data_IF_025855579301
#
_entry.id   IF_025855579301
#
_cell.length_a   1.000
_cell.length_b   1.000
_cell.length_c   1.000
_cell.angle_alpha   90.00
_cell.angle_beta   90.00
_cell.angle_gamma   90.00
#
_symmetry.space_group_name_H-M   'P 1'
#
loop_
_entity.id
_entity.type
_entity.pdbx_description
1 polymer ?
#
# COMPACT_ATOMS: atom_id res chain seq x y z
N UNK A 1 27.58 -21.33 11.79
CA UNK A 1 26.62 -20.89 12.37
C UNK A 1 25.76 -20.62 11.25
N UNK A 2 25.33 -20.35 9.84
CA UNK A 2 25.23 -19.70 8.81
C UNK A 2 24.14 -21.07 8.71
N UNK A 3 24.58 -22.20 8.24
CA UNK A 3 23.56 -23.42 7.58
C UNK A 3 22.35 -23.97 8.48
N UNK A 4 22.71 -24.19 9.74
CA UNK A 4 21.36 -24.20 10.29
C UNK A 4 20.37 -23.35 10.30
N UNK A 5 20.51 -21.80 10.39
CA UNK A 5 20.00 -21.08 10.71
C UNK A 5 18.52 -20.49 8.79
N UNK A 6 19.74 -21.40 8.12
CA UNK A 6 19.18 -21.53 6.51
C UNK A 6 18.01 -22.56 6.51
N UNK A 7 18.20 -23.49 6.94
CA UNK A 7 17.66 -24.75 7.22
C UNK A 7 16.30 -24.46 7.71
N UNK A 8 16.34 -23.84 8.99
CA UNK A 8 15.56 -23.92 9.61
C UNK A 8 14.40 -22.40 8.85
N UNK A 9 14.92 -21.52 8.33
CA UNK A 9 13.82 -20.75 7.60
C UNK A 9 13.44 -21.04 7.00
N UNK A 10 14.06 -22.08 5.93
CA UNK A 10 13.54 -22.56 4.55
C UNK A 10 12.01 -23.81 5.27
N UNK A 11 12.44 -24.14 6.05
CA UNK A 11 11.12 -25.37 6.88
C UNK A 11 10.19 -24.56 7.47
N UNK A 12 10.45 -23.43 7.97
CA UNK A 12 9.98 -22.54 8.65
C UNK A 12 8.58 -21.79 7.75
N UNK A 13 9.56 -21.42 7.07
CA UNK A 13 8.68 -20.55 6.12
C UNK A 13 7.43 -21.10 5.80
N UNK A 14 7.12 -22.01 5.35
CA UNK A 14 5.65 -23.20 4.67
C UNK A 14 4.86 -22.69 5.85
N UNK A 15 4.72 -22.98 6.90
CA UNK A 15 3.86 -23.85 7.73
C UNK A 15 3.58 -22.12 8.41
N UNK A 16 4.53 -21.35 8.58
CA UNK A 16 4.34 -19.58 9.10
C UNK A 16 3.44 -18.95 8.12
N UNK A 17 3.79 -19.15 6.62
CA UNK A 17 3.01 -18.66 5.74
C UNK A 17 1.46 -19.10 6.36
N UNK A 18 1.29 -20.56 6.23
CA UNK A 18 0.07 -20.91 6.25
C UNK A 18 -0.44 -19.89 7.76
N UNK A 19 -0.01 -20.35 8.75
CA UNK A 19 -0.18 -19.66 10.06
C UNK A 19 -0.66 -18.30 10.05
N UNK A 20 0.16 -17.13 9.35
CA UNK A 20 0.22 -15.74 9.42
C UNK A 20 -1.05 -15.58 8.95
N UNK A 21 -1.42 -16.19 7.36
CA UNK A 21 -2.44 -16.13 6.58
C UNK A 21 -4.16 -16.19 7.77
N UNK A 22 -4.08 -17.51 8.15
CA UNK A 22 -5.41 -18.10 9.27
C UNK A 22 -5.20 -17.40 10.23
N UNK A 23 -3.81 -17.01 10.81
CA UNK A 23 -4.06 -15.68 11.97
C UNK A 23 -5.45 -14.27 11.57
N UNK A 24 -4.61 -14.24 10.32
CA UNK A 24 -5.14 -12.82 9.92
C UNK A 24 -6.33 -12.68 9.91
N UNK A 25 -7.04 -13.62 8.88
CA UNK A 25 -8.73 -14.52 8.78
C UNK A 25 -9.36 -14.12 10.31
N UNK A 26 -8.86 -15.22 11.12
CA UNK A 26 -9.70 -15.05 12.54
C UNK A 26 -9.31 -13.53 12.92
N UNK A 27 -8.44 -13.11 12.62
CA UNK A 27 -8.34 -11.29 13.48
C UNK A 27 -9.56 -10.78 12.55
N UNK A 28 -9.35 -10.87 11.13
CA UNK A 28 -10.48 -10.21 10.43
C UNK A 28 -11.61 -10.55 10.61
N UNK A 29 -11.97 -11.83 11.27
CA UNK A 29 -13.67 -12.33 12.06
C UNK A 29 -13.70 -10.97 13.16
N UNK A 30 -12.82 -11.67 14.23
CA UNK A 30 -12.64 -10.99 15.19
C UNK A 30 -13.29 -9.47 15.40
N UNK A 31 -12.48 -8.73 14.68
CA UNK A 31 -12.43 -7.20 14.43
C UNK A 31 -14.14 -6.97 14.14
N UNK A 32 -14.20 -7.48 13.26
CA UNK A 32 -16.02 -7.66 12.37
C UNK A 32 -17.04 -8.04 13.65
N UNK A 33 -17.19 -9.21 13.55
CA UNK A 33 -17.41 -10.05 14.70
C UNK A 33 -17.98 -9.21 16.19
N UNK A 34 -16.77 -8.32 16.80
CA UNK A 34 -16.53 -8.03 17.66
C UNK A 34 -17.58 -7.07 18.45
N UNK A 35 -18.21 -6.19 16.62
CA UNK A 35 -19.18 -4.93 17.05
C UNK A 35 -20.55 -5.58 17.04
N UNK A 36 -20.76 -6.63 17.10
CA UNK A 36 -21.88 -7.28 17.21
C UNK A 36 -22.73 -7.28 18.66
N UNK A 37 -24.06 -6.96 19.03
CA UNK A 37 -24.67 -7.08 20.20
C UNK A 37 -24.36 -7.90 21.32
N UNK A 38 -24.45 -8.91 20.35
CA UNK A 38 -24.19 -10.25 20.84
C UNK A 38 -23.24 -11.13 20.58
N UNK A 39 -22.39 -11.72 22.01
CA UNK A 39 -21.24 -12.69 21.33
C UNK A 39 -21.90 -13.86 20.95
N UNK A 40 -21.39 -14.20 19.84
CA UNK A 40 -22.31 -15.32 18.80
C UNK A 40 -21.12 -16.32 19.04
N UNK A 41 -21.02 -17.64 19.30
CA UNK A 41 -20.51 -18.80 19.10
C UNK A 41 -19.07 -18.68 17.97
N UNK A 42 -19.27 -17.59 17.01
CA UNK A 42 -18.56 -17.67 15.87
C UNK A 42 -17.01 -16.57 16.44
N UNK A 43 -17.71 -15.71 16.98
CA UNK A 43 -16.65 -14.56 17.56
C UNK A 43 -15.82 -15.70 18.53
N UNK A 44 -16.16 -16.68 19.33
CA UNK A 44 -15.50 -17.60 20.52
C UNK A 44 -14.42 -18.07 19.76
N UNK A 45 -14.91 -19.07 18.62
CA UNK A 45 -14.34 -19.66 17.95
C UNK A 45 -12.78 -18.97 17.44
N UNK A 46 -13.02 -17.55 16.90
CA UNK A 46 -12.03 -16.87 15.87
C UNK A 46 -11.01 -16.49 17.27
N UNK A 47 -11.70 -16.25 18.47
CA UNK A 47 -10.59 -15.62 19.35
C UNK A 47 -9.62 -16.78 20.34
N UNK A 48 -10.42 -18.27 20.60
CA UNK A 48 -9.88 -19.59 20.46
C UNK A 48 -8.84 -20.00 19.04
N UNK A 49 -8.89 -20.02 18.31
CA UNK A 49 -8.41 -19.98 17.07
C UNK A 49 -6.83 -18.82 17.22
N UNK A 50 -6.93 -17.63 17.43
CA UNK A 50 -6.04 -16.55 17.31
C UNK A 50 -5.03 -16.85 18.96
N UNK A 51 -5.83 -17.47 19.65
CA UNK A 51 -5.16 -17.69 20.91
C UNK A 51 -4.23 -18.91 20.73
N UNK A 52 -4.88 -19.93 20.14
CA UNK A 52 -3.99 -21.21 19.59
C UNK A 52 -3.11 -21.03 18.70
N UNK A 53 -2.86 -20.30 17.79
CA UNK A 53 -2.19 -20.00 16.84
C UNK A 53 -1.00 -18.96 17.15
N UNK A 54 -0.97 -18.17 18.10
CA UNK A 54 -0.42 -17.29 18.85
C UNK A 54 1.38 -17.88 19.25
N UNK A 55 1.11 -18.96 19.73
CA UNK A 55 2.44 -20.11 20.83
C UNK A 55 3.48 -19.97 19.33
N UNK A 56 2.93 -20.18 17.88
CA UNK A 56 3.67 -20.52 16.59
C UNK A 56 4.41 -19.60 16.79
N UNK A 57 4.29 -18.42 16.70
CA UNK A 57 4.92 -16.98 16.30
C UNK A 57 5.90 -16.74 17.81
N UNK A 58 5.30 -17.05 18.53
CA UNK A 58 6.80 -16.90 19.77
C UNK A 58 7.42 -17.86 19.71
N UNK A 59 7.15 -18.79 19.57
CA UNK A 59 8.06 -20.35 19.23
C UNK A 59 9.11 -19.75 18.16
N UNK A 60 9.00 -19.40 17.25
CA UNK A 60 9.88 -19.11 16.45
C UNK A 60 10.77 -17.95 16.34
N UNK A 61 9.88 -16.90 17.20
CA UNK A 61 10.44 -15.79 17.59
C UNK A 61 12.19 -16.21 18.49
N UNK A 62 11.75 -17.37 19.77
CA UNK A 62 12.23 -17.62 20.54
C UNK A 62 13.72 -18.79 19.67
N UNK A 63 13.35 -19.22 18.96
CA UNK A 63 14.36 -20.22 18.35
C UNK A 63 15.20 -19.46 17.38
N UNK A 64 15.19 -18.25 16.88
CA UNK A 64 15.55 -17.54 16.12
C UNK A 64 16.46 -16.71 16.91
N UNK A 65 16.34 -16.11 18.01
CA UNK A 65 16.91 -15.34 18.73
C UNK A 65 18.28 -16.25 19.65
N UNK A 66 17.73 -18.10 19.98
CA UNK A 66 18.57 -18.31 19.95
C UNK A 66 19.58 -18.88 19.35
N UNK A 67 19.20 -19.16 17.74
CA UNK A 67 19.94 -19.20 16.64
C UNK A 67 21.14 -17.57 16.60
N UNK A 68 21.42 -17.03 17.26
CA UNK A 68 21.88 -15.92 17.21
C UNK A 68 21.44 -15.23 15.76
N UNK A 69 20.31 -15.09 15.17
CA UNK A 69 20.45 -14.55 13.88
C UNK A 69 20.33 -12.82 14.26
N UNK A 70 20.95 -12.47 12.85
CA UNK A 70 21.37 -10.77 12.48
C UNK A 70 20.12 -10.46 12.68
N UNK A 71 19.13 -10.51 12.28
CA UNK A 71 18.00 -9.57 12.30
C UNK A 71 16.65 -10.12 13.44
N UNK A 72 17.23 -10.32 14.54
CA UNK A 72 16.00 -10.79 15.48
C UNK A 72 15.15 -9.30 15.59
N UNK A 73 15.24 -8.54 15.52
CA UNK A 73 14.20 -7.30 15.87
C UNK A 73 13.04 -7.06 14.98
N UNK A 74 13.35 -8.01 13.79
CA UNK A 74 12.26 -8.10 12.94
C UNK A 74 11.26 -9.07 13.70
N UNK A 75 12.11 -10.43 13.99
CA UNK A 75 11.31 -11.43 14.76
C UNK A 75 10.24 -11.10 16.25
N UNK A 76 10.71 -10.24 16.56
CA UNK A 76 10.07 -9.54 17.73
C UNK A 76 8.65 -8.87 16.96
N UNK A 77 9.13 -7.76 16.03
CA UNK A 77 7.70 -7.50 15.09
C UNK A 77 6.87 -8.23 14.83
N UNK A 78 7.47 -9.48 13.87
CA UNK A 78 6.23 -10.74 13.94
C UNK A 78 5.52 -10.75 14.88
N UNK A 79 6.39 -11.17 16.27
CA UNK A 79 5.52 -12.14 17.36
C UNK A 79 4.53 -10.84 17.88
N UNK A 80 4.72 -9.97 17.40
CA UNK A 80 3.56 -8.40 18.02
C UNK A 80 2.80 -7.99 17.00
N UNK A 81 3.06 -8.18 15.65
CA UNK A 81 1.94 -8.22 15.06
C UNK A 81 2.32 -9.84 13.36
N UNK A 82 1.54 -10.68 14.31
CA UNK A 82 1.98 -11.84 13.02
C UNK A 82 1.69 -11.93 11.75
N UNK A 83 0.60 -10.98 11.57
CA UNK A 83 0.23 -11.01 9.66
C UNK A 83 1.12 -10.43 9.14
N UNK A 84 2.64 -9.36 9.52
CA UNK A 84 3.67 -9.31 8.88
C UNK A 84 4.68 -10.22 8.52
N UNK A 85 4.09 -11.22 8.59
CA UNK A 85 5.39 -12.41 8.29
C UNK A 85 5.12 -12.90 7.08
N UNK A 86 3.94 -12.67 6.87
CA UNK A 86 3.32 -12.82 5.52
C UNK A 86 4.22 -12.62 4.46
N UNK A 87 4.81 -13.31 3.44
CA UNK A 87 6.12 -12.73 2.29
C UNK A 87 6.79 -12.39 2.95
N UNK A 88 7.32 -12.59 4.39
CA UNK A 88 8.60 -12.24 4.94
C UNK A 88 10.28 -12.28 4.24
N UNK A 89 10.87 -11.64 4.47
CA UNK A 89 12.10 -11.68 3.48
C UNK A 89 12.97 -12.67 4.59
N UNK A 90 13.73 -13.45 3.89
CA UNK A 90 14.92 -13.83 4.25
C UNK A 90 15.99 -13.56 5.16
N UNK A 91 16.09 -14.26 6.75
CA UNK A 91 16.78 -13.55 8.33
C UNK A 91 18.18 -13.49 7.21
N UNK A 92 18.65 -14.28 6.51
CA UNK A 92 19.75 -14.38 5.92
C UNK A 92 20.50 -12.76 5.56
N UNK A 93 19.78 -12.93 4.40
CA UNK A 93 20.48 -11.80 2.97
C UNK A 93 19.40 -10.81 3.60
N UNK A 94 17.79 -10.73 3.24
CA UNK A 94 16.54 -10.14 3.07
C UNK A 94 16.82 -9.94 1.75
N UNK A 95 17.27 -10.18 0.80
CA UNK A 95 17.03 -10.67 -0.75
C UNK A 95 15.92 -11.48 -1.24
N UNK A 96 15.76 -12.81 -0.54
CA UNK A 96 14.77 -13.35 -1.08
C UNK A 96 13.45 -13.61 0.13
N UNK A 97 12.33 -14.03 -0.81
CA UNK A 97 11.66 -14.10 -0.08
C UNK A 97 10.14 -15.16 -0.78
N UNK A 98 9.82 -15.85 0.67
CA UNK A 98 9.36 -16.94 0.13
C UNK A 98 7.69 -16.73 -0.61
N UNK A 99 7.44 -17.40 -1.47
CA UNK A 99 6.34 -17.54 -2.03
C UNK A 99 5.74 -18.69 -2.06
N UNK A 100 3.83 -19.20 -2.20
CA UNK A 100 3.08 -20.22 -2.00
C UNK A 100 3.61 -21.15 -2.99
N UNK A 101 3.49 -20.25 -4.57
CA UNK A 101 3.78 -20.70 -5.75
C UNK A 101 4.71 -20.90 -6.55
N UNK A 102 5.65 -20.05 -5.90
CA UNK A 102 7.27 -19.76 -6.88
C UNK A 102 7.98 -20.58 -5.83
N UNK A 103 7.88 -20.50 -4.63
CA UNK A 103 9.10 -20.67 -3.03
C UNK A 103 9.87 -19.80 -3.33
N UNK A 104 11.21 -20.10 -2.79
CA UNK A 104 12.23 -18.87 -2.25
C UNK A 104 12.58 -18.41 -3.80
N UNK A 105 12.35 -17.31 -3.92
CA UNK A 105 13.08 -15.78 -4.88
C UNK A 105 13.67 -14.99 -4.31
N UNK A 106 14.36 -14.19 -5.02
CA UNK A 106 15.29 -13.23 -4.72
C UNK A 106 14.92 -12.06 -5.36
N UNK A 107 14.25 -11.10 -4.84
CA UNK A 107 13.28 -9.79 -5.20
C UNK A 107 13.80 -8.57 -5.99
N UNK A 108 13.98 -9.11 -7.25
CA UNK A 108 14.44 -8.32 -8.33
C UNK A 108 13.89 -7.49 -9.12
N UNK A 109 13.85 -6.28 -9.76
CA UNK A 109 13.11 -5.12 -9.87
C UNK A 109 11.87 -6.02 -11.14
N UNK A 110 12.53 -6.61 -12.39
CA UNK A 110 11.61 -7.37 -12.97
C UNK A 110 10.25 -8.36 -12.41
N UNK A 111 10.95 -8.98 -11.35
CA UNK A 111 9.70 -9.99 -10.30
C UNK A 111 8.73 -8.44 -9.64
N UNK A 112 9.16 -7.53 -9.27
CA UNK A 112 8.13 -6.50 -8.53
C UNK A 112 7.09 -5.81 -9.63
N UNK A 113 7.11 -5.74 -10.64
CA UNK A 113 7.05 -5.17 -11.70
C UNK A 113 5.57 -6.52 -12.29
N UNK A 114 6.14 -7.20 -12.44
CA UNK A 114 5.71 -8.61 -12.57
C UNK A 114 4.01 -8.77 -11.70
N UNK A 115 4.75 -8.69 -10.02
CA UNK A 115 4.06 -8.92 -9.12
C UNK A 115 2.84 -7.84 -9.17
N UNK A 116 3.24 -6.09 -9.05
CA UNK A 116 2.84 -5.19 -9.26
C UNK A 116 1.24 -5.85 -10.36
N UNK A 117 1.91 -5.80 -11.60
CA UNK A 117 0.71 -5.75 -12.94
C UNK A 117 -0.14 -6.79 -11.93
N UNK A 118 0.43 -8.26 -11.57
CA UNK A 118 -0.77 -8.73 -11.29
C UNK A 118 -1.68 -8.35 -10.42
N UNK A 119 -1.27 -7.79 -9.21
CA UNK A 119 -2.12 -7.32 -7.55
C UNK A 119 -2.76 -6.49 -8.11
N UNK A 120 -2.69 -5.56 -9.51
CA UNK A 120 -3.53 -4.39 -10.05
C UNK A 120 -4.96 -4.50 -10.40
N UNK A 121 -5.33 -6.00 -10.00
CA UNK A 121 -6.76 -6.83 -10.90
C UNK A 121 -7.43 -7.21 -9.49
N UNK A 122 -6.42 -7.82 -8.85
CA UNK A 122 -7.08 -8.57 -7.74
C UNK A 122 -8.15 -7.23 -6.52
N UNK A 123 -6.87 -6.38 -6.53
CA UNK A 123 -7.52 -4.83 -5.78
C UNK A 123 -8.77 -4.28 -6.32
N UNK A 124 -8.87 -4.19 -7.55
CA UNK A 124 -10.00 -3.95 -8.47
C UNK A 124 -11.00 -4.64 -7.99
N UNK A 125 -10.96 -5.70 -8.09
CA UNK A 125 -11.83 -6.75 -8.23
C UNK A 125 -12.72 -6.70 -6.66
N UNK A 126 -11.54 -6.60 -5.25
CA UNK A 126 -12.11 -6.55 -4.55
C UNK A 126 -12.72 -5.21 -4.08
N UNK A 127 -12.46 -3.93 -4.63
CA UNK A 127 -12.88 -2.33 -4.55
C UNK A 127 -14.19 -2.46 -4.97
N UNK A 128 -14.28 -3.20 -6.27
CA UNK A 128 -15.51 -3.30 -7.03
C UNK A 128 -16.58 -3.79 -5.77
N UNK A 129 -16.04 -5.09 -5.22
CA UNK A 129 -17.60 -6.14 -4.93
C UNK A 129 -17.47 -5.27 -3.02
N UNK A 130 -16.62 -4.42 -2.49
CA UNK A 130 -17.17 -3.08 -1.42
C UNK A 130 -18.64 -3.38 -2.09
N UNK A 131 -18.97 -2.72 -3.26
CA UNK A 131 -20.19 -1.44 -3.42
C UNK A 131 -21.65 -2.06 -3.46
N UNK A 132 -21.55 -3.79 -3.99
CA UNK A 132 -22.47 -4.23 -3.27
C UNK A 132 -23.20 -4.78 -2.06
N UNK A 133 -21.61 -5.30 -1.86
CA UNK A 133 -22.39 -5.65 -0.27
C UNK A 133 -22.49 -4.23 0.54
N UNK A 134 -22.22 -3.47 0.15
CA UNK A 134 -22.55 -1.73 1.12
C UNK A 134 -23.98 -1.67 0.17
N UNK A 135 -24.34 -1.97 -0.65
CA UNK A 135 -25.79 -1.74 -1.33
C UNK A 135 -26.83 -2.55 -0.60
N UNK A 136 -25.90 -3.84 -0.34
CA UNK A 136 -27.09 -4.44 0.56
C UNK A 136 -27.26 -4.48 2.14
N UNK A 137 -25.84 -4.27 2.48
CA UNK A 137 -26.00 -3.26 3.49
C UNK A 137 -27.11 -2.23 3.93
N UNK A 138 -26.90 -1.10 3.21
CA UNK A 138 -28.03 0.20 3.77
C UNK A 138 -29.04 -0.45 2.94
N UNK A 139 -29.59 -0.87 2.08
CA UNK A 139 -31.39 -1.32 1.60
C UNK A 139 -31.61 -2.32 2.85
N UNK A 140 -30.97 -3.18 3.10
CA UNK A 140 -31.72 -4.36 4.13
C UNK A 140 -31.68 -4.24 5.65
N UNK A 141 -30.76 -3.20 6.19
CA UNK A 141 -30.53 -2.65 7.57
C UNK A 141 -31.20 -3.43 8.15
N UNK A 142 -32.52 -3.21 8.39
CA UNK A 142 -33.85 -3.59 9.04
C UNK A 142 -33.87 -5.02 9.27
N UNK A 143 -33.61 -5.16 7.90
CA UNK A 143 -33.76 -7.21 8.11
C UNK A 143 -32.48 -7.78 8.71
N UNK A 144 -31.42 -7.31 8.32
CA UNK A 144 -30.02 -7.78 8.89
C UNK A 144 -29.87 -7.66 10.64
N UNK A 145 -30.31 -6.26 10.98
CA UNK A 145 -30.72 -6.30 12.60
C UNK A 145 -31.79 -6.92 13.02
N UNK A 146 -32.85 -7.73 12.42
CA UNK A 146 -33.73 -8.22 13.02
C UNK A 146 -33.53 -9.64 13.03
N UNK A 147 -32.15 -10.22 12.45
CA UNK A 147 -32.05 -11.59 12.18
C UNK A 147 -30.71 -11.50 12.69
N UNK A 148 -30.27 -12.40 13.45
CA UNK A 148 -28.96 -12.78 14.28
C UNK A 148 -27.68 -13.50 12.88
N UNK A 149 -28.40 -14.46 12.43
CA UNK A 149 -27.77 -15.25 11.57
C UNK A 149 -27.33 -14.33 10.20
N UNK A 150 -27.56 -13.26 9.91
CA UNK A 150 -27.74 -12.31 8.87
C UNK A 150 -26.69 -11.23 9.38
N UNK A 151 -26.60 -10.69 10.46
CA UNK A 151 -26.27 -9.94 11.36
C UNK A 151 -24.54 -10.76 11.03
N UNK A 152 -24.60 -11.73 11.36
CA UNK A 152 -23.04 -12.67 11.45
C UNK A 152 -22.63 -12.91 10.17
N UNK A 153 -22.80 -13.14 9.26
CA UNK A 153 -22.92 -12.97 7.67
C UNK A 153 -22.28 -12.02 7.12
N UNK A 154 -23.55 -10.72 6.94
CA UNK A 154 -22.74 -9.93 6.87
C UNK A 154 -21.47 -9.16 7.50
N UNK A 155 -21.50 -9.33 9.04
CA UNK A 155 -20.18 -9.30 9.38
C UNK A 155 -18.80 -9.79 8.91
N UNK A 156 -19.50 -11.42 8.57
CA UNK A 156 -18.05 -12.26 8.10
C UNK A 156 -17.98 -11.53 6.84
N UNK A 157 -18.75 -10.88 6.01
CA UNK A 157 -18.97 -10.54 4.41
C UNK A 157 -17.80 -9.50 4.73
N UNK A 158 -18.22 -8.32 5.34
CA UNK A 158 -17.09 -7.52 5.51
C UNK A 158 -15.69 -7.85 6.28
N UNK A 159 -15.70 -8.73 6.65
CA UNK A 159 -14.49 -9.21 7.09
C UNK A 159 -13.70 -9.54 6.16
N UNK A 160 -14.00 -10.64 5.25
CA UNK A 160 -13.89 -11.16 4.15
C UNK A 160 -13.32 -10.24 2.75
N UNK A 161 -13.68 -8.96 3.07
CA UNK A 161 -13.35 -7.54 1.87
C UNK A 161 -12.11 -7.12 2.93
N UNK A 162 -12.11 -6.96 4.31
CA UNK A 162 -11.10 -6.10 4.93
C UNK A 162 -9.83 -7.31 5.25
N UNK A 163 -9.87 -8.36 4.81
CA UNK A 163 -9.36 -9.76 5.22
C UNK A 163 -8.35 -9.48 3.61
N UNK A 164 -9.17 -9.21 2.70
CA UNK A 164 -8.08 -9.57 0.71
C UNK A 164 -7.67 -8.55 0.70
N UNK A 165 -8.25 -7.21 1.36
CA UNK A 165 -7.39 -5.73 1.26
C UNK A 165 -5.89 -5.62 2.16
N UNK A 166 -6.39 -6.69 3.30
CA UNK A 166 -4.79 -5.99 4.64
C UNK A 166 -3.98 -7.68 3.57
N UNK A 167 -4.30 -8.30 3.41
CA UNK A 167 -3.31 -9.73 2.84
C UNK A 167 -2.79 -9.05 1.64
N UNK A 168 -3.50 -8.13 0.56
CA UNK A 168 -2.77 -7.76 -0.59
C UNK A 168 -2.03 -6.69 -0.28
N UNK A 169 -2.39 -5.90 0.58
CA UNK A 169 -1.64 -4.39 1.17
C UNK A 169 -0.28 -5.36 1.60
N UNK A 170 -0.32 -5.91 2.78
CA UNK A 170 0.83 -6.92 3.45
C UNK A 170 1.64 -7.66 2.24
N UNK A 171 1.06 -7.67 1.09
CA UNK A 171 2.10 -8.38 0.33
C UNK A 171 2.54 -7.58 -0.32
N UNK A 172 2.20 -6.57 -1.00
CA UNK A 172 2.75 -5.91 -1.62
C UNK A 172 4.10 -5.02 -0.54
N UNK A 173 3.76 -4.39 0.72
CA UNK A 173 4.35 -3.89 1.53
C UNK A 173 5.78 -4.52 1.66
N UNK A 174 5.66 -5.91 1.99
CA UNK A 174 6.90 -6.97 2.26
C UNK A 174 7.54 -7.13 0.89
N UNK A 175 6.96 -7.05 -0.21
CA UNK A 175 8.03 -7.22 -1.12
C UNK A 175 8.49 -5.77 -1.98
N UNK A 176 7.86 -4.47 -1.52
CA UNK A 176 8.58 -2.88 -1.80
C UNK A 176 9.56 -2.88 -1.31
N UNK A 177 10.98 -2.37 -1.34
CA UNK A 177 12.27 -1.86 -1.00
C UNK A 177 11.86 -0.53 -0.15
N UNK A 178 11.12 -0.23 -0.75
CA UNK A 178 10.30 1.53 -0.03
C UNK A 178 9.56 1.87 0.72
N UNK A 179 9.39 0.96 1.52
CA UNK A 179 7.69 0.74 2.29
C UNK A 179 7.28 1.59 2.61
N UNK A 180 8.00 3.45 3.12
CA UNK A 180 7.41 4.82 3.17
C UNK A 180 6.94 5.15 2.44
N UNK A 181 7.45 4.90 0.97
CA UNK A 181 6.71 5.25 -0.47
C UNK A 181 5.70 4.49 -0.59
N UNK A 182 5.75 3.40 -0.50
CA UNK A 182 4.36 2.80 -0.71
C UNK A 182 3.33 3.07 -0.27
N UNK A 183 3.52 3.42 1.64
CA UNK A 183 1.97 3.83 2.49
C UNK A 183 1.66 4.96 2.27
N UNK A 184 2.73 6.33 1.66
CA UNK A 184 2.48 7.25 1.36
C UNK A 184 1.69 6.91 0.05
N UNK A 185 1.71 6.67 -0.91
CA UNK A 185 1.22 6.25 -2.29
C UNK A 185 -0.24 5.87 -2.04
N UNK A 186 -0.51 4.98 -1.08
CA UNK A 186 -1.42 3.69 -1.18
C UNK A 186 -2.10 4.32 0.33
N UNK A 187 -2.21 5.54 0.58
CA UNK A 187 -2.87 5.88 1.94
C UNK A 187 -3.89 6.01 2.39
N UNK A 188 -4.55 5.28 1.29
CA UNK A 188 -6.58 5.23 1.68
C UNK A 188 -6.52 3.54 2.20
N UNK A 189 -5.82 2.79 1.13
CA UNK A 189 -5.64 0.88 1.36
C UNK A 189 -5.47 1.07 2.86
N UNK A 190 -4.51 2.09 3.64
CA UNK A 190 -4.10 1.88 5.09
C UNK A 190 -4.91 2.26 5.65
N UNK A 191 -5.95 3.32 5.70
CA UNK A 191 -6.64 4.17 6.35
C UNK A 191 -8.06 3.01 6.29
N UNK A 192 -8.41 2.56 5.58
CA UNK A 192 -9.31 1.49 5.39
C UNK A 192 -8.80 -0.34 5.86
N UNK A 193 -7.33 -0.17 6.27
CA UNK A 193 -7.06 -1.27 6.79
C UNK A 193 -7.13 -0.84 8.42
N UNK A 194 -5.90 0.53 8.56
CA UNK A 194 -6.68 0.82 10.12
C UNK A 194 -7.12 1.33 10.83
N UNK A 195 -8.41 1.86 10.36
CA UNK A 195 -9.90 2.11 10.57
C UNK A 195 -10.71 1.00 11.96
N UNK A 196 -11.01 -0.08 11.34
CA UNK A 196 -11.13 -0.44 11.93
C UNK A 196 -10.03 -1.55 13.44
N UNK A 197 -9.03 -1.64 13.52
CA UNK A 197 -8.25 -1.68 13.85
C UNK A 197 -8.03 -0.92 15.44
N UNK A 198 -8.28 0.53 14.95
CA UNK A 198 -8.18 1.39 15.94
C UNK A 198 -9.79 1.61 16.48
N UNK A 199 -10.51 1.25 16.11
CA UNK A 199 -11.96 1.10 16.70
C UNK A 199 -11.80 -0.27 17.70
N UNK A 200 -11.28 -1.32 17.27
CA UNK A 200 -11.15 -2.81 18.34
C UNK A 200 -10.14 -2.46 19.32
N UNK A 201 -8.64 -1.68 19.36
CA UNK A 201 -8.06 -1.24 20.51
C UNK A 201 -8.55 -0.36 21.41
N UNK A 202 -9.49 0.65 21.01
CA UNK A 202 -10.39 1.10 22.12
C UNK A 202 -11.38 0.65 22.46
N UNK A 203 -11.59 -0.63 22.13
CA UNK A 203 -12.74 -0.83 22.82
C UNK A 203 -12.38 -2.02 23.92
N UNK A 204 -10.92 -3.11 23.59
CA UNK A 204 -10.05 -3.61 24.42
C UNK A 204 -9.60 -2.43 25.63
N UNK A 205 -8.54 -1.93 25.85
CA UNK A 205 -8.09 -0.65 26.01
C UNK A 205 -9.26 -0.24 27.23
N UNK A 206 -10.01 -0.05 27.02
CA UNK A 206 -11.84 0.81 28.12
C UNK A 206 -12.75 -0.32 28.28
N UNK A 207 -12.05 -1.58 28.28
CA UNK A 207 -12.92 -2.89 28.73
C UNK A 207 -12.30 -3.01 30.45
N UNK A 208 -11.46 -2.67 30.71
CA UNK A 208 -10.68 -2.31 31.92
C UNK A 208 -11.67 -0.61 32.64
N UNK A 209 -11.71 0.01 32.31
CA UNK A 209 -12.23 1.30 32.89
C UNK A 209 -13.26 1.99 32.16
N UNK A 210 -14.67 1.68 32.75
CA UNK A 210 -15.78 3.14 32.28
C UNK A 210 -16.17 2.47 31.29
N UNK A 211 -17.58 2.27 31.69
CA UNK A 211 -18.95 1.68 30.99
C UNK A 211 -19.62 3.71 30.76
N UNK A 212 -19.57 3.97 29.30
CA UNK A 212 -20.39 5.21 29.59
C UNK A 212 -20.66 5.43 27.90
N UNK A 213 -21.75 5.53 27.81
CA UNK A 213 -23.07 5.82 26.84
C UNK A 213 -22.48 6.76 25.12
N UNK A 214 -21.34 7.86 25.62
CA UNK A 214 -20.39 8.26 24.56
C UNK A 214 -19.81 7.19 24.04
N UNK A 215 -19.29 6.10 23.78
CA UNK A 215 -18.93 5.36 23.68
C UNK A 215 -19.59 4.69 21.83
N UNK A 216 -21.14 4.31 22.00
CA UNK A 216 -21.91 4.21 20.98
C UNK A 216 -22.20 5.16 19.94
N UNK A 217 -21.51 6.44 20.14
CA UNK A 217 -21.50 7.71 19.08
C UNK A 217 -20.29 7.89 18.36
N UNK A 218 -19.02 7.91 19.61
CA UNK A 218 -17.70 7.19 18.66
C UNK A 218 -17.69 6.32 18.13
N UNK A 219 -18.19 4.78 17.93
CA UNK A 219 -17.88 3.94 17.50
C UNK A 219 -18.96 4.20 16.26
N UNK A 220 -20.25 4.26 16.50
CA UNK A 220 -20.87 4.52 15.09
C UNK A 220 -19.79 5.74 13.95
N UNK A 221 -19.15 6.63 14.94
CA UNK A 221 -18.30 7.38 13.93
C UNK A 221 -17.22 6.56 13.17
N UNK A 222 -16.65 5.96 13.40
CA UNK A 222 -15.47 5.33 13.46
C UNK A 222 -16.08 4.15 11.94
N UNK A 223 -17.41 3.75 12.08
CA UNK A 223 -17.75 3.11 11.12
C UNK A 223 -18.08 3.54 10.13
N UNK A 224 -18.81 4.98 10.27
CA UNK A 224 -19.45 5.95 8.79
C UNK A 224 -17.79 6.37 8.35
N UNK A 225 -16.50 6.42 8.98
CA UNK A 225 -15.55 6.72 8.56
C UNK A 225 -14.74 5.95 7.82
N UNK A 226 -14.72 4.51 8.43
CA UNK A 226 -14.20 3.53 7.83
C UNK A 226 -15.06 3.23 6.35
N UNK A 227 -16.60 3.26 6.27
CA UNK A 227 -17.73 3.35 5.06
C UNK A 227 -16.77 3.93 4.10
N UNK A 228 -16.97 5.76 4.61
CA UNK A 228 -16.52 6.54 3.53
C UNK A 228 -15.46 6.55 2.42
N UNK A 229 -14.06 5.87 3.73
CA UNK A 229 -12.81 5.43 3.56
C UNK A 229 -12.80 4.57 2.50
N UNK A 230 -13.47 3.37 2.36
CA UNK A 230 -13.90 2.01 1.56
C UNK A 230 -14.14 2.97 0.31
N UNK A 231 -15.38 3.63 0.24
CA UNK A 231 -15.85 4.65 -0.94
C UNK A 231 -15.08 5.14 -1.53
N UNK A 232 -13.93 6.21 -0.94
CA UNK A 232 -13.17 6.64 -1.42
C UNK A 232 -12.28 5.87 -1.91
N UNK A 233 -11.73 4.47 -1.39
CA UNK A 233 -10.69 3.74 -1.77
C UNK A 233 -11.23 2.94 -3.55
N UNK A 234 -12.79 2.83 -3.43
CA UNK A 234 -12.91 2.13 -4.86
C UNK A 234 -12.81 3.63 -6.04
N UNK A 235 -13.42 4.51 -5.39
CA UNK A 235 -13.25 5.83 -6.31
C UNK A 235 -11.55 6.20 -7.11
N UNK A 236 -10.96 6.20 -5.83
CA UNK A 236 -9.17 6.61 -5.94
C UNK A 236 -8.85 5.42 -6.98
N UNK A 237 -9.06 4.05 -6.93
CA UNK A 237 -8.57 3.14 -7.68
C UNK A 237 -8.89 3.00 -8.92
N UNK A 238 -10.44 3.82 -9.02
CA UNK A 238 -10.67 3.58 -10.87
C UNK A 238 -10.51 5.21 -11.11
N UNK A 239 -9.96 5.79 -11.02
CA UNK A 239 -9.12 7.03 -11.06
C UNK A 239 -7.73 6.49 -11.49
N UNK A 240 -7.29 6.41 -10.74
CA UNK A 240 -5.76 5.61 -10.55
C UNK A 240 -5.27 4.90 -12.16
N UNK A 241 -6.53 3.83 -12.70
CA UNK A 241 -6.42 2.89 -13.45
C UNK A 241 -6.79 3.11 -14.81
N UNK A 242 -6.82 4.94 -15.19
CA UNK A 242 -6.49 5.11 -16.12
C UNK A 242 -5.15 6.09 -16.63
N UNK A 243 -3.88 5.04 -16.79
CA UNK A 243 -2.53 5.29 -16.92
C UNK A 243 -2.72 5.60 -18.50
N UNK A 244 -3.12 5.18 -19.16
CA UNK A 244 -3.48 5.20 -20.97
C UNK A 244 -3.94 6.90 -21.18
N UNK A 245 -5.22 7.86 -20.50
CA UNK A 245 -5.42 8.50 -20.50
C UNK A 245 -4.44 9.94 -19.92
N UNK A 246 -3.22 9.19 -19.01
CA UNK A 246 -2.43 9.93 -18.38
C UNK A 246 -0.93 9.80 -18.91
N UNK A 247 -0.73 8.98 -20.11
CA UNK A 247 0.54 8.54 -21.10
C UNK A 247 0.33 9.83 -22.03
N UNK A 248 -1.64 9.49 -22.69
CA UNK A 248 -1.43 10.30 -23.76
C UNK A 248 -1.57 12.06 -23.62
N UNK A 249 -1.73 12.49 -22.25
CA UNK A 249 -2.06 13.59 -21.28
C UNK A 249 -0.59 14.17 -21.14
N UNK A 250 0.48 13.23 -20.87
CA UNK A 250 1.98 13.43 -20.55
C UNK A 250 2.40 13.99 -21.83
N UNK A 251 2.17 12.89 -23.57
CA UNK A 251 2.80 12.69 -24.43
C UNK A 251 2.11 14.53 -25.15
N UNK A 252 1.37 14.65 -24.57
CA UNK A 252 0.30 15.99 -25.53
C UNK A 252 1.35 17.15 -24.73
N UNK A 253 1.62 16.76 -22.93
CA UNK A 253 2.42 18.22 -22.60
C UNK A 253 3.81 18.09 -23.22
N UNK A 254 4.02 17.14 -23.53
CA UNK A 254 5.64 16.90 -24.42
C UNK A 254 5.97 17.38 -25.63
N UNK A 255 4.77 17.16 -26.27
CA UNK A 255 4.52 18.03 -27.43
C UNK A 255 4.52 19.40 -27.66
N UNK A 256 3.68 19.68 -26.91
CA UNK A 256 3.64 21.32 -26.01
C UNK A 256 5.03 22.04 -26.01
N UNK A 257 5.55 21.46 -24.85
CA UNK A 257 6.80 21.66 -24.34
C UNK A 257 8.05 21.79 -25.58
N UNK A 258 8.18 20.85 -26.37
CA UNK A 258 9.06 20.65 -27.45
C UNK A 258 9.09 21.89 -28.69
N UNK A 259 7.92 21.94 -28.75
CA UNK A 259 7.59 23.35 -29.49
C UNK A 259 7.97 24.98 -28.88
N UNK A 260 7.54 24.81 -27.76
CA UNK A 260 7.85 26.30 -26.67
C UNK A 260 9.41 26.06 -27.30
N UNK A 261 10.16 25.05 -26.54
CA UNK A 261 12.26 25.49 -26.73
C UNK A 261 12.46 25.60 -28.22
N UNK A 262 11.76 24.73 -29.17
CA UNK A 262 12.01 25.59 -30.73
C UNK A 262 12.06 26.75 -30.98
N UNK A 263 10.48 27.36 -30.54
CA UNK A 263 10.41 28.99 -30.20
C UNK A 263 11.45 29.72 -29.86
N UNK A 264 11.70 29.75 -28.72
CA UNK A 264 13.07 29.96 -27.99
C UNK A 264 13.99 29.71 -28.32
N UNK A 265 14.48 28.60 -29.31
CA UNK A 265 15.84 28.57 -30.32
C UNK A 265 15.94 29.36 -31.31
N UNK A 266 15.03 29.84 -31.69
CA UNK A 266 14.52 30.39 -32.64
C UNK A 266 14.75 32.05 -32.81
N UNK A 267 14.13 32.13 -31.89
CA UNK A 267 14.35 33.97 -31.33
C UNK A 267 15.57 34.02 -30.87
N UNK A 268 16.14 32.60 -30.42
CA UNK A 268 17.91 33.06 -29.62
C UNK A 268 18.78 33.43 -31.10
N UNK A 269 18.48 32.54 -32.27
CA UNK A 269 19.25 32.28 -33.43
C UNK A 269 18.93 33.70 -34.54
N UNK A 270 17.32 33.97 -34.52
CA UNK A 270 17.52 35.59 -34.77
C UNK A 270 18.24 36.71 -34.08
N UNK A 271 18.13 36.49 -33.05
CA UNK A 271 19.06 37.87 -31.96
C UNK A 271 20.17 37.21 -32.38
N UNK A 272 20.92 36.42 -32.15
CA UNK A 272 22.24 36.22 -32.31
C UNK A 272 22.71 36.88 -33.86
N UNK A 273 22.07 36.82 -34.70
CA UNK A 273 22.03 36.93 -36.00
C UNK A 273 21.78 38.46 -36.58
N UNK A 274 21.04 38.93 -35.98
CA UNK A 274 20.71 40.26 -35.53
C UNK A 274 21.90 40.94 -35.11
N UNK A 275 22.89 40.41 -33.73
CA UNK A 275 23.87 41.04 -33.10
C UNK A 275 25.09 40.83 -33.71
N UNK A 276 25.62 39.82 -34.78
CA UNK A 276 26.28 39.20 -35.94
C UNK A 276 26.40 40.68 -36.59
N UNK A 277 25.24 41.25 -37.48
CA UNK A 277 24.59 41.34 -38.31
C UNK A 277 25.22 43.02 -38.15
N UNK A 278 24.90 43.71 -36.39
CA UNK A 278 25.32 45.17 -36.10
C UNK A 278 26.89 44.97 -36.05
N UNK A 279 27.41 43.61 -35.61
CA UNK A 279 28.86 43.85 -34.93
C UNK A 279 29.45 43.53 -36.06
N UNK A 280 29.26 43.59 -37.74
CA UNK A 280 29.76 43.31 -39.02
C UNK A 280 29.39 45.19 -39.30
N UNK A 281 28.11 45.73 -39.23
CA UNK A 281 28.05 46.91 -39.90
C UNK A 281 29.00 48.01 -38.85
N UNK A 282 29.15 48.29 -37.47
CA UNK A 282 29.88 48.33 -36.87
C UNK A 282 31.33 48.75 -37.01
N UNK A 283 31.43 47.03 -37.66
CA UNK A 283 33.21 47.52 -37.98
C UNK A 283 33.19 47.67 -39.21
N UNK A 284 32.69 48.00 -40.30
CA UNK A 284 32.23 48.58 -41.74
C UNK A 284 32.47 50.00 -41.35
N UNK A 285 31.22 50.50 -40.46
CA UNK A 285 31.75 52.28 -40.48
C UNK A 285 33.47 52.76 -39.62
N UNK A 286 33.54 51.92 -38.78
CA UNK A 286 34.93 51.84 -38.14
C UNK A 286 36.25 51.86 -39.12
N UNK A 287 35.65 51.12 -40.35
CA UNK A 287 36.80 51.05 -41.08
C UNK A 287 36.95 52.19 -42.41
N UNK A 288 35.48 52.91 -42.87
CA UNK A 288 35.70 54.04 -43.39
C UNK A 288 35.90 55.55 -43.03
N UNK A 289 35.66 55.15 -41.87
CA UNK A 289 36.22 56.77 -41.06
C UNK A 289 37.89 56.85 -40.56
N UNK A 290 37.84 55.63 -40.63
CA UNK A 290 40.04 55.69 -40.65
C UNK A 290 40.61 56.25 -41.69
N UNK A 291 39.72 56.62 -42.70
CA UNK A 291 40.51 56.70 -44.15
C UNK A 291 41.16 58.11 -44.18
N UNK A 292 42.72 58.39 -43.84
CA UNK A 292 43.20 59.71 -43.40
C UNK A 292 43.29 60.22 -45.14
N UNK A 293 42.61 61.66 -44.97
CA UNK A 293 42.92 62.70 -46.83
C UNK A 293 44.51 62.59 -46.86
N UNK A 294 45.23 61.75 -47.42
CA UNK A 294 46.58 62.64 -48.03
C UNK A 294 46.82 63.29 -49.02
N UNK A 295 46.85 64.13 -49.30
CA UNK A 295 46.90 64.79 -50.73
C UNK A 295 48.56 64.50 -51.14
N UNK A 296 48.28 64.31 -52.46
CA UNK A 296 49.43 64.24 -53.32
C UNK A 296 50.22 65.72 -53.35
N UNK A 297 51.31 65.73 -52.85
CA UNK A 297 52.50 67.05 -53.30
C UNK A 297 53.76 65.95 -53.55
#
# INVERSE_FOLDING_TARGET
MNRYTKKVDQFAAAPMFCCSILFLAFFAGTLHLFNLDSPGIALDICNWCLFLLYPCFVAEAVTHIALGSPRWKFNLLYCLAPPLRICARDQMTGRSIWFPVLAWREVNQAFLERVRKSFSVPMLVMALLVLPLFAVEHYWQKQIEATPLLADITALATGLIWFAFTLEFIVMISIEQKRVDYCRKHWIDLAVICLPMIAFLRAFRMAGLLKSARMFRLKSLIMKLYRAALMLDVINRLLQRNPEKRIARLETLLIEKEREITSIRTEMALLSDKIKLKSLSVCEDNCQEETPQRRAA
#
